data_IF_240762536717
#
_entry.id   IF_240762536717
#
_cell.length_a   1.000
_cell.length_b   1.000
_cell.length_c   1.000
_cell.angle_alpha   90.00
_cell.angle_beta   90.00
_cell.angle_gamma   90.00
#
_symmetry.space_group_name_H-M   'P 1'
#
loop_
_entity.id
_entity.type
_entity.pdbx_description
1 polymer ?
#
# COMPACT_ATOMS: atom_id res chain seq x y z
N UNK A 1 -13.52 51.59 23.29
CA UNK A 1 -13.27 50.01 23.38
C UNK A 1 -12.57 49.74 22.17
N UNK A 2 -11.40 49.36 22.49
CA UNK A 2 -10.97 48.86 21.38
C UNK A 2 -11.04 46.80 21.22
N UNK A 3 -11.22 46.88 20.09
CA UNK A 3 -11.22 45.33 19.77
C UNK A 3 -10.26 44.61 19.30
N UNK A 4 -10.07 43.64 20.22
CA UNK A 4 -8.69 43.23 20.49
C UNK A 4 -7.97 42.95 19.13
N UNK A 5 -7.32 43.15 18.10
CA UNK A 5 -6.88 43.00 16.75
C UNK A 5 -6.17 41.42 16.80
N UNK A 6 -5.47 41.64 17.56
CA UNK A 6 -4.44 40.50 17.73
C UNK A 6 -5.57 39.21 17.85
N UNK A 7 -6.71 39.22 18.49
CA UNK A 7 -7.25 37.75 18.50
C UNK A 7 -8.40 37.56 17.22
N UNK A 8 -8.43 38.63 16.33
CA UNK A 8 -8.98 38.75 15.33
C UNK A 8 -7.97 37.99 14.12
N UNK A 9 -6.72 38.56 13.90
CA UNK A 9 -6.33 38.17 13.19
C UNK A 9 -5.55 36.76 13.30
N UNK A 10 -5.69 36.61 14.54
CA UNK A 10 -5.47 34.96 15.27
C UNK A 10 -6.21 33.73 14.80
N UNK A 11 -7.68 34.68 14.46
CA UNK A 11 -8.79 33.62 13.99
C UNK A 11 -8.49 33.28 12.60
N UNK A 12 -8.61 34.53 12.17
CA UNK A 12 -8.12 34.66 10.17
C UNK A 12 -7.11 33.34 9.72
N UNK A 13 -5.90 34.15 10.69
CA UNK A 13 -4.95 33.59 10.35
C UNK A 13 -5.33 31.50 10.48
N UNK A 14 -5.70 31.19 10.93
CA UNK A 14 -6.42 29.61 11.65
C UNK A 14 -7.30 29.28 10.11
N UNK A 15 -8.34 30.36 10.12
CA UNK A 15 -9.03 29.92 9.14
C UNK A 15 -8.42 30.24 7.41
N UNK A 16 -7.53 30.95 7.00
CA UNK A 16 -6.63 30.61 6.17
C UNK A 16 -5.77 29.22 5.74
N UNK A 17 -5.24 28.72 7.21
CA UNK A 17 -4.61 27.66 7.37
C UNK A 17 -5.64 26.14 6.94
N UNK A 18 -6.22 26.37 7.70
CA UNK A 18 -7.45 25.64 7.27
C UNK A 18 -8.22 25.50 5.90
N UNK A 19 -8.41 26.23 5.12
CA UNK A 19 -9.11 26.53 3.86
C UNK A 19 -7.71 26.15 3.03
N UNK A 20 -6.54 26.74 3.12
CA UNK A 20 -5.52 25.94 1.96
C UNK A 20 -5.22 24.62 2.60
N UNK A 21 -5.42 23.99 3.81
CA UNK A 21 -5.33 22.58 3.81
C UNK A 21 -6.61 22.22 2.58
N UNK A 22 -7.92 22.33 3.18
CA UNK A 22 -8.51 22.17 2.12
C UNK A 22 -8.04 22.07 1.05
N UNK A 23 -7.52 22.92 0.20
CA UNK A 23 -7.57 23.07 -0.87
C UNK A 23 -6.39 22.92 -1.77
N UNK A 24 -5.73 21.98 -1.08
CA UNK A 24 -4.35 20.96 -0.91
C UNK A 24 -4.94 19.43 -0.96
N UNK A 25 -6.06 19.04 -0.71
CA UNK A 25 -6.65 17.69 0.30
C UNK A 25 -6.62 17.12 -1.28
N UNK A 26 -5.91 15.74 -1.66
CA UNK A 26 -5.85 14.81 -2.42
C UNK A 26 -6.42 13.76 -2.46
N UNK A 27 -7.35 12.97 -2.97
CA UNK A 27 -7.67 11.65 -2.99
C UNK A 27 -6.38 10.47 -3.29
N UNK A 28 -6.34 9.82 -3.08
CA UNK A 28 -4.89 9.03 -3.35
C UNK A 28 -5.11 8.31 -4.74
N UNK A 29 -4.11 7.85 -5.37
CA UNK A 29 -4.24 7.83 -6.26
C UNK A 29 -2.86 6.55 -6.68
N UNK A 30 -2.98 5.76 -7.15
CA UNK A 30 -1.64 4.77 -7.69
C UNK A 30 -0.87 5.43 -8.75
N UNK A 31 0.25 5.68 -8.35
CA UNK A 31 1.58 6.17 -9.26
C UNK A 31 2.41 4.67 -9.51
N UNK A 32 2.20 3.57 -8.74
CA UNK A 32 2.38 2.61 -9.57
C UNK A 32 1.31 1.30 -8.52
N UNK A 33 0.51 0.75 -9.17
CA UNK A 33 -0.59 -0.40 -9.18
C UNK A 33 0.20 -1.51 -8.83
N UNK A 34 -0.50 -2.42 -7.92
CA UNK A 34 0.26 -3.37 -7.74
C UNK A 34 -0.45 -4.50 -9.02
N UNK A 35 0.81 -5.45 -9.25
CA UNK A 35 0.37 -6.13 -10.70
C UNK A 35 -0.85 -6.77 -10.43
N UNK A 36 -1.05 -7.43 -11.26
CA UNK A 36 -2.73 -8.89 -11.09
C UNK A 36 -1.89 -10.05 -10.63
N UNK A 37 -1.00 -10.23 -10.81
CA UNK A 37 -0.33 -11.42 -10.68
C UNK A 37 0.75 -11.66 -10.45
N UNK A 38 1.14 -12.62 -10.12
CA UNK A 38 2.50 -12.91 -9.91
C UNK A 38 3.23 -14.47 -9.02
N UNK A 39 4.04 -14.63 -9.83
CA UNK A 39 4.50 -16.26 -9.07
C UNK A 39 5.68 -15.97 -8.27
N UNK A 40 5.87 -16.50 -7.02
CA UNK A 40 6.87 -16.33 -6.34
C UNK A 40 6.85 -17.66 -6.07
N UNK A 41 8.73 -17.95 -6.03
CA UNK A 41 9.36 -19.23 -5.80
C UNK A 41 9.56 -19.45 -4.44
N UNK A 42 9.64 -20.73 -3.51
CA UNK A 42 10.56 -20.94 -2.53
C UNK A 42 11.56 -20.68 -2.49
N UNK A 43 12.47 -20.26 -1.28
CA UNK A 43 13.62 -20.30 -1.31
C UNK A 43 14.30 -18.41 -2.11
N UNK A 44 13.23 -17.87 -2.37
CA UNK A 44 13.74 -16.97 -3.29
C UNK A 44 12.44 -15.70 -2.34
N UNK A 45 12.75 -14.43 -2.51
CA UNK A 45 12.25 -13.13 -1.99
C UNK A 45 11.33 -11.92 -3.13
N UNK A 46 10.44 -12.31 -2.83
CA UNK A 46 9.76 -11.40 -4.13
C UNK A 46 8.72 -10.81 -3.31
N UNK A 47 9.34 -9.60 -4.48
CA UNK A 47 8.64 -8.10 -4.28
C UNK A 47 7.33 -7.53 -4.86
N UNK A 48 6.07 -6.99 -4.09
CA UNK A 48 5.01 -6.82 -4.54
C UNK A 48 4.79 -5.49 -4.65
N UNK A 49 4.94 -4.17 -5.20
CA UNK A 49 5.13 -2.84 -5.14
C UNK A 49 3.71 -2.07 -4.97
N UNK A 50 3.93 -1.40 -4.37
CA UNK A 50 2.34 -0.16 -4.56
C UNK A 50 3.06 1.12 -4.23
N UNK A 51 2.70 2.36 -4.86
CA UNK A 51 3.47 3.29 -4.69
C UNK A 51 1.73 4.44 -4.96
N UNK A 52 1.69 5.33 -3.70
CA UNK A 52 0.58 6.17 -3.71
C UNK A 52 0.49 7.56 -3.89
N UNK A 53 0.30 8.22 -4.45
CA UNK A 53 0.21 9.98 -4.01
C UNK A 53 -0.66 10.35 -3.78
N UNK A 54 -0.68 11.49 -2.98
CA UNK A 54 -2.18 11.86 -2.26
C UNK A 54 -1.39 13.28 -1.02
N UNK A 55 -2.29 13.81 -0.79
CA UNK A 55 -2.15 15.03 0.29
C UNK A 55 -3.34 14.79 1.50
N UNK A 56 -3.35 14.63 2.57
CA UNK A 56 -1.67 14.41 3.00
C UNK A 56 -1.15 13.03 2.74
N UNK A 57 -0.56 12.88 2.99
CA UNK A 57 0.66 11.56 2.34
C UNK A 57 -0.22 10.62 3.21
N UNK A 58 -0.64 9.80 1.85
CA UNK A 58 -1.20 8.53 2.24
C UNK A 58 -0.63 7.41 3.23
N UNK A 59 -1.34 6.58 4.00
CA UNK A 59 -0.62 5.78 4.71
C UNK A 59 -0.85 4.25 3.75
N UNK A 60 0.48 3.75 3.57
CA UNK A 60 -0.38 2.20 2.71
C UNK A 60 -0.43 0.75 4.04
N UNK A 61 -1.45 -0.02 3.82
CA UNK A 61 -1.22 -0.74 4.79
C UNK A 61 -1.43 -2.30 3.41
N UNK A 62 -0.54 -3.44 3.97
CA UNK A 62 -0.89 -4.27 3.41
C UNK A 62 -1.94 -5.73 4.32
N UNK A 63 -2.51 -6.34 3.36
CA UNK A 63 -3.08 -7.20 4.04
C UNK A 63 -3.74 -8.44 2.70
N UNK A 64 -3.92 -9.61 3.42
CA UNK A 64 -4.69 -10.51 3.08
C UNK A 64 -6.04 -10.27 2.18
N UNK A 65 -6.08 -11.33 1.21
CA UNK A 65 -7.78 -11.20 0.98
C UNK A 65 -8.39 -11.69 2.50
N UNK A 66 -9.30 -10.90 2.46
CA UNK A 66 -10.41 -11.68 3.99
C UNK A 66 -9.90 -10.54 5.30
N UNK A 67 -9.27 -9.79 5.28
CA UNK A 67 -8.00 -8.94 6.23
C UNK A 67 -7.64 -10.50 7.22
N UNK A 68 -6.78 -11.15 6.46
CA UNK A 68 -6.49 -11.68 6.79
C UNK A 68 -4.70 -11.26 7.33
N UNK A 69 -3.77 -11.81 8.29
CA UNK A 69 -2.67 -11.30 8.55
C UNK A 69 -1.61 -11.44 7.32
N UNK A 70 -0.65 -10.74 7.73
CA UNK A 70 0.28 -11.40 6.19
C UNK A 70 0.99 -12.53 7.30
N UNK A 71 1.83 -13.34 6.21
CA UNK A 71 2.76 -14.60 6.98
C UNK A 71 3.30 -14.06 7.81
N UNK A 72 3.51 -14.59 8.49
CA UNK A 72 4.68 -14.29 10.23
C UNK A 72 6.01 -15.12 9.81
N UNK A 73 7.25 -13.94 10.29
CA UNK A 73 8.55 -14.83 9.72
C UNK A 73 8.67 -14.45 8.27
N UNK A 74 7.47 -14.71 7.64
CA UNK A 74 8.29 -14.71 5.86
C UNK A 74 7.26 -13.22 5.20
N UNK A 75 7.60 -12.43 5.75
CA UNK A 75 7.55 -11.12 5.21
C UNK A 75 8.26 -9.96 5.57
N UNK A 76 7.95 -8.65 5.58
CA UNK A 76 8.28 -6.62 5.48
C UNK A 76 8.07 -6.12 4.09
N UNK A 77 7.87 -5.18 4.81
CA UNK A 77 7.54 -3.65 4.45
C UNK A 77 8.99 -2.88 4.05
N UNK A 78 9.20 -2.87 2.75
CA UNK A 78 10.46 -1.75 2.96
C UNK A 78 9.28 -0.56 2.16
N UNK A 79 9.88 0.84 1.66
CA UNK A 79 9.36 1.57 0.58
C UNK A 79 8.11 1.53 0.27
N UNK A 80 6.85 0.99 1.63
CA UNK A 80 5.80 0.37 0.86
C UNK A 80 5.52 -0.30 0.36
N UNK A 81 6.53 -0.72 -0.09
CA UNK A 81 6.49 -2.25 -1.08
C UNK A 81 6.72 -3.51 -0.18
N UNK A 82 5.70 -4.48 -0.37
CA UNK A 82 5.39 -5.84 0.39
C UNK A 82 6.61 -6.97 -0.10
N UNK A 83 7.55 -7.88 1.01
CA UNK A 83 8.09 -8.28 0.19
C UNK A 83 7.89 -9.92 1.20
N UNK A 84 7.90 -11.13 0.22
CA UNK A 84 7.70 -11.98 0.75
C UNK A 84 9.37 -12.66 0.78
N UNK A 85 9.36 -13.29 1.75
CA UNK A 85 10.22 -14.34 1.75
C UNK A 85 10.19 -15.53 1.85
N UNK A 86 10.74 -16.52 1.81
CA UNK A 86 10.94 -17.76 1.24
C UNK A 86 9.47 -18.29 1.61
N UNK A 87 8.57 -18.03 1.09
CA UNK A 87 7.00 -18.23 0.63
C UNK A 87 6.99 -19.48 0.64
N UNK A 88 5.75 -20.39 1.16
CA UNK A 88 5.28 -21.31 1.09
C UNK A 88 4.04 -21.66 0.63
N UNK A 89 3.11 -22.96 0.29
CA UNK A 89 2.15 -23.11 -0.36
C UNK A 89 1.16 -22.06 -0.04
N UNK A 90 1.21 -22.42 1.62
CA UNK A 90 -0.13 -21.62 2.34
C UNK A 90 -0.58 -20.07 2.39
N UNK A 91 1.23 -19.30 1.61
CA UNK A 91 1.14 -18.01 1.74
C UNK A 91 0.33 -18.05 0.20
N UNK A 92 -0.11 -18.80 -0.90
CA UNK A 92 -0.78 -18.12 -1.81
C UNK A 92 -1.64 -17.71 -1.42
N UNK A 93 -2.21 -15.98 -1.99
CA UNK A 93 -3.46 -15.45 -1.80
C UNK A 93 -3.52 -14.08 -2.78
N UNK A 94 -4.51 -13.62 -2.48
CA UNK A 94 -4.33 -12.18 -2.80
C UNK A 94 -3.85 -10.86 -1.79
N UNK A 95 -2.38 -10.41 -1.92
CA UNK A 95 -2.47 -9.47 -1.13
C UNK A 95 -2.65 -7.48 -1.60
N UNK A 96 -3.41 -7.40 -0.97
CA UNK A 96 -3.92 -6.00 -0.89
C UNK A 96 -2.71 -4.98 -0.54
N UNK A 97 -2.73 -3.86 -1.74
CA UNK A 97 -2.45 -2.42 -0.71
C UNK A 97 -3.55 -1.57 -0.72
N UNK A 98 -3.50 -1.25 0.65
CA UNK A 98 -4.48 -0.17 0.76
C UNK A 98 -4.01 1.31 0.94
N UNK A 99 -4.04 2.24 0.55
CA UNK A 99 -3.89 3.52 0.72
C UNK A 99 -5.27 4.57 1.47
N UNK A 100 -4.92 5.40 2.12
CA UNK A 100 -6.62 6.10 2.41
C UNK A 100 -5.76 7.73 2.82
N UNK A 101 -6.45 8.72 2.02
CA UNK A 101 -6.66 9.76 2.87
C UNK A 101 -7.90 10.35 3.63
N UNK A 102 -8.10 11.69 3.96
CA UNK A 102 -9.12 12.52 4.85
C UNK A 102 -10.34 12.15 3.76
N UNK A 103 -9.68 12.57 2.35
CA UNK A 103 -11.07 12.84 0.93
C UNK A 103 -10.98 11.28 0.43
N UNK A 104 -10.16 10.22 0.25
CA UNK A 104 -10.69 8.83 0.07
C UNK A 104 -9.60 7.93 0.29
N UNK A 105 -9.70 6.71 -0.90
CA UNK A 105 -9.24 5.32 -0.50
C UNK A 105 -9.11 4.99 -1.81
N UNK A 106 -7.89 4.09 -1.84
CA UNK A 106 -7.90 3.31 -3.26
C UNK A 106 -6.93 1.77 -2.41
N UNK A 107 -7.93 0.71 -3.31
CA UNK A 107 -7.15 -0.39 -2.97
C UNK A 107 -6.68 -1.37 -4.21
N UNK A 108 -5.50 -1.85 -4.23
CA UNK A 108 -5.51 -2.85 -5.78
C UNK A 108 -4.85 -4.09 -4.87
N UNK A 109 -4.56 -5.15 -5.30
CA UNK A 109 -4.77 -6.43 -5.44
C UNK A 109 -3.96 -7.16 -5.91
N UNK A 110 -2.78 -8.04 -5.64
CA UNK A 110 -1.86 -9.00 -6.69
C UNK A 110 -2.44 -10.32 -5.93
N UNK A 111 -2.86 -11.05 -6.95
CA UNK A 111 -2.67 -12.88 -6.94
C UNK A 111 -1.55 -13.37 -6.83
N UNK A 112 -1.07 -13.76 -5.47
CA UNK A 112 0.53 -14.24 -5.51
C UNK A 112 0.39 -16.26 -5.68
N UNK A 113 0.60 -16.74 -6.72
CA UNK A 113 0.94 -18.47 -6.48
C UNK A 113 2.03 -18.89 -5.51
N UNK A 114 2.54 -19.52 -5.30
CA UNK A 114 3.77 -20.13 -4.86
C UNK A 114 4.11 -21.43 -5.69
N UNK A 115 5.22 -21.52 -6.41
CA UNK A 115 5.92 -22.70 -6.64
C UNK A 115 7.20 -22.90 -5.74
N UNK A 116 7.00 -24.49 -5.96
CA UNK A 116 8.24 -24.98 -5.41
C UNK A 116 9.52 -25.40 -6.94
N UNK A 117 10.79 -25.90 -6.72
CA UNK A 117 11.94 -25.75 -7.95
C UNK A 117 11.01 -27.01 -8.18
N UNK A 118 10.88 -28.42 -7.46
CA UNK A 118 10.17 -29.21 -8.53
C UNK A 118 8.60 -28.79 -8.91
N UNK A 119 7.51 -28.22 -8.77
CA UNK A 119 6.91 -27.79 -9.65
C UNK A 119 7.38 -26.86 -11.14
N UNK A 120 8.19 -25.62 -11.03
CA UNK A 120 8.86 -25.34 -11.62
C UNK A 120 9.41 -26.19 -12.78
N UNK A 121 10.19 -27.42 -12.62
CA UNK A 121 11.09 -28.49 -13.44
C UNK A 121 9.99 -28.83 -13.99
N UNK A 122 8.59 -29.14 -13.61
CA UNK A 122 7.82 -30.11 -14.44
C UNK A 122 6.96 -29.03 -15.10
N UNK A 123 7.04 -27.37 -15.01
CA UNK A 123 6.40 -26.27 -15.96
C UNK A 123 7.59 -26.28 -17.15
N UNK A 124 8.70 -26.39 -17.36
CA UNK A 124 9.80 -26.14 -18.34
C UNK A 124 9.29 -27.55 -19.71
N UNK A 125 9.42 -27.11 -20.61
CA UNK A 125 9.27 -27.83 -21.78
C UNK A 125 10.27 -28.78 -22.01
N UNK A 126 10.71 -29.96 -21.99
CA UNK A 126 11.54 -30.60 -22.49
C UNK A 126 12.28 -30.83 -24.01
N UNK A 127 12.81 -30.10 -24.24
CA UNK A 127 14.06 -30.44 -25.48
C UNK A 127 14.67 -30.85 -25.74
#
# INVERSE_FOLDING_TARGET
>A
MQLDGGSFFFIMNIFCSLFFLLLFLAEPKFTIAPVPKITAFTEQVTEIKCAVEGFPTPKIEWRRQGNKELPRGRHYIYNNNLFLRNPIKEDEDIYMCHAETPVGSVMGGTEVTVLTYGECAFLLPFS
#
